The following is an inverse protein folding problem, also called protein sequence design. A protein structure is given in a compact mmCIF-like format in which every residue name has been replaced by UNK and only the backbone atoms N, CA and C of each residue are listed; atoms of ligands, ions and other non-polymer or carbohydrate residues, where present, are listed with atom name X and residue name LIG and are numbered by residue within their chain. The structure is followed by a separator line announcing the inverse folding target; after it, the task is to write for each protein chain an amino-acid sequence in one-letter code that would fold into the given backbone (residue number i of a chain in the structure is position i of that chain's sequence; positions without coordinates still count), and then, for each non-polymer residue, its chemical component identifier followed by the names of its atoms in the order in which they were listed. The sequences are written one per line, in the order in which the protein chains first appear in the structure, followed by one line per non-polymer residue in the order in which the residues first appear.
data_IF_927747031633
#
_entry.id   IF_927747031633
#
_cell.length_a   1.000
_cell.length_b   1.000
_cell.length_c   1.000
_cell.angle_alpha   90.00
_cell.angle_beta   90.00
_cell.angle_gamma   90.00
#
_symmetry.space_group_name_H-M   'P 1'
#
loop_
_entity.id
_entity.type
_entity.pdbx_description
1 polymer ?
#
# COMPACT_ATOMS: atom_id res chain seq x y z
N UNK A 1 25.03 -1.81 -72.37
CA UNK A 1 25.14 -3.57 -72.33
C UNK A 1 26.31 -3.75 -71.91
N UNK A 2 26.39 -4.33 -70.84
CA UNK A 2 27.40 -5.57 -70.72
C UNK A 2 26.90 -5.75 -68.85
N UNK A 3 26.23 -6.75 -69.00
CA UNK A 3 26.30 -7.87 -67.97
C UNK A 3 27.62 -8.54 -67.23
N UNK A 4 27.97 -8.59 -66.10
CA UNK A 4 28.67 -9.61 -65.46
C UNK A 4 27.94 -9.70 -64.09
N UNK A 5 27.53 -10.91 -64.14
CA UNK A 5 27.75 -12.00 -63.73
C UNK A 5 27.90 -12.85 -62.27
N UNK A 6 26.76 -13.83 -61.36
CA UNK A 6 26.67 -13.91 -60.09
C UNK A 6 27.38 -15.10 -60.13
N UNK A 7 28.66 -15.38 -59.33
CA UNK A 7 28.50 -16.90 -58.92
C UNK A 7 27.61 -16.84 -57.66
N UNK A 8 26.78 -17.95 -57.59
CA UNK A 8 26.17 -18.63 -56.54
C UNK A 8 27.23 -19.56 -56.18
N UNK A 9 26.96 -19.85 -54.37
CA UNK A 9 27.49 -21.06 -53.47
C UNK A 9 28.52 -21.01 -53.03
N UNK A 10 28.50 -20.71 -51.31
CA UNK A 10 29.32 -21.15 -50.34
C UNK A 10 28.74 -21.21 -49.65
N UNK A 11 28.27 -22.29 -48.99
CA UNK A 11 27.53 -22.88 -47.75
C UNK A 11 28.11 -22.21 -46.39
N UNK A 12 27.53 -21.72 -45.75
CA UNK A 12 27.84 -21.44 -44.32
C UNK A 12 27.30 -21.63 -43.68
N UNK A 13 26.95 -23.01 -42.58
CA UNK A 13 26.30 -22.98 -41.40
C UNK A 13 27.00 -22.37 -40.58
N UNK A 14 26.34 -21.69 -39.93
CA UNK A 14 27.03 -20.71 -38.26
C UNK A 14 25.47 -20.68 -37.63
N UNK A 15 25.12 -21.31 -36.40
CA UNK A 15 25.01 -20.59 -35.20
C UNK A 15 23.64 -19.52 -34.71
N UNK A 16 22.47 -20.13 -34.90
CA UNK A 16 21.63 -19.19 -34.45
C UNK A 16 21.72 -19.07 -33.00
N UNK A 17 22.01 -17.80 -32.80
CA UNK A 17 21.91 -17.45 -31.03
C UNK A 17 20.53 -17.15 -30.71
N UNK A 18 19.76 -18.06 -30.36
CA UNK A 18 18.53 -18.03 -29.37
C UNK A 18 18.76 -17.52 -28.33
N UNK A 19 18.81 -16.08 -28.47
CA UNK A 19 18.65 -15.27 -27.02
C UNK A 19 17.41 -15.74 -26.24
N UNK A 20 17.12 -16.64 -25.97
CA UNK A 20 16.41 -16.84 -24.59
C UNK A 20 16.57 -15.75 -23.62
N UNK A 21 15.91 -14.67 -23.70
CA UNK A 21 15.53 -13.91 -22.63
C UNK A 21 14.83 -14.53 -21.40
N UNK A 22 15.24 -14.93 -20.59
CA UNK A 22 15.32 -15.39 -18.96
C UNK A 22 14.46 -14.29 -18.58
N UNK A 23 13.03 -13.74 -19.05
CA UNK A 23 12.16 -13.19 -18.29
C UNK A 23 11.92 -13.87 -16.86
N UNK A 24 12.75 -13.43 -15.81
CA UNK A 24 13.13 -13.82 -14.53
C UNK A 24 11.27 -13.26 -14.08
N UNK A 25 10.52 -13.79 -13.71
CA UNK A 25 9.58 -13.66 -13.04
C UNK A 25 9.87 -12.66 -11.71
N UNK A 26 9.60 -11.26 -11.67
CA UNK A 26 9.53 -10.32 -10.67
C UNK A 26 8.40 -10.56 -10.08
N UNK A 27 8.21 -12.12 -9.23
CA UNK A 27 7.59 -12.16 -8.10
C UNK A 27 8.30 -12.62 -6.89
N UNK A 28 8.59 -11.29 -6.99
CA UNK A 28 9.19 -10.96 -5.23
C UNK A 28 9.57 -9.39 -4.81
N UNK A 29 8.92 -8.59 -5.59
CA UNK A 29 8.53 -6.88 -4.95
C UNK A 29 7.92 -7.83 -3.69
N UNK A 30 8.43 -7.45 -2.81
CA UNK A 30 7.81 -7.52 -0.84
C UNK A 30 6.24 -6.78 -1.44
N UNK A 31 5.05 -7.39 -1.11
CA UNK A 31 4.41 -6.21 -1.27
C UNK A 31 4.47 -5.03 -0.34
N UNK A 32 4.04 -3.82 -0.55
CA UNK A 32 4.32 -2.74 0.29
C UNK A 32 3.41 -3.22 1.67
N UNK A 33 4.38 -2.96 2.92
CA UNK A 33 4.11 -3.06 4.30
C UNK A 33 2.76 -1.75 4.08
N UNK A 34 1.90 -1.76 4.10
CA UNK A 34 0.79 -0.64 4.20
C UNK A 34 -0.55 -1.33 4.33
N UNK A 35 -1.47 -0.08 5.19
CA UNK A 35 -2.88 -0.56 4.72
C UNK A 35 -3.09 1.01 4.80
N UNK A 36 -3.72 1.12 3.52
CA UNK A 36 -5.11 2.17 3.13
C UNK A 36 -5.79 2.63 4.10
N UNK A 37 -5.84 3.74 4.26
CA UNK A 37 -7.05 3.94 5.01
C UNK A 37 -8.00 5.36 4.64
N UNK A 38 -8.91 5.02 3.89
CA UNK A 38 -9.32 5.40 2.85
C UNK A 38 -10.81 6.57 3.85
N UNK A 39 -11.09 7.81 4.08
CA UNK A 39 -12.09 8.11 4.25
C UNK A 39 -12.94 8.50 3.26
N UNK A 40 -14.74 8.69 3.54
CA UNK A 40 -15.37 9.05 2.90
C UNK A 40 -16.42 10.22 3.20
N UNK A 41 -17.20 11.05 2.40
CA UNK A 41 -17.84 11.87 3.07
C UNK A 41 -19.17 12.54 2.05
N UNK A 42 -20.01 12.41 2.64
CA UNK A 42 -21.02 13.47 1.67
C UNK A 42 -21.60 12.13 1.28
N UNK A 43 -22.90 12.63 -0.21
CA UNK A 43 -23.23 12.18 -1.24
C UNK A 43 -23.42 13.20 -2.35
N UNK A 44 -22.83 12.90 -3.13
CA UNK A 44 -22.33 13.39 -4.64
C UNK A 44 -22.66 14.63 -5.00
N UNK A 45 -22.64 15.77 -5.83
CA UNK A 45 -21.25 16.13 -6.12
C UNK A 45 -20.95 17.72 -5.40
N UNK A 46 -19.62 18.01 -4.59
CA UNK A 46 -18.66 18.80 -5.73
C UNK A 46 -17.19 18.60 -5.12
N UNK A 47 -16.20 18.18 -5.90
CA UNK A 47 -14.78 18.25 -6.23
C UNK A 47 -13.58 17.33 -4.93
N UNK A 48 -14.32 17.31 -3.82
CA UNK A 48 -13.24 15.67 -3.34
C UNK A 48 -14.33 15.33 -2.46
N UNK A 49 -14.40 13.61 -3.16
CA UNK A 49 -15.54 12.99 -2.33
C UNK A 49 -14.78 12.01 -1.31
N UNK A 50 -13.41 11.98 -1.14
CA UNK A 50 -12.71 10.74 -0.46
C UNK A 50 -11.40 10.65 -0.37
N UNK A 51 -10.87 10.95 0.69
CA UNK A 51 -9.10 10.87 0.80
C UNK A 51 -8.76 9.27 1.10
N UNK A 52 -7.49 9.39 0.91
CA UNK A 52 -6.62 8.22 1.06
C UNK A 52 -5.25 8.17 1.48
N UNK A 53 -5.14 7.54 3.14
CA UNK A 53 -3.70 7.46 3.58
C UNK A 53 -2.75 6.23 3.38
N UNK A 54 -2.04 5.94 3.02
CA UNK A 54 -0.92 5.02 3.30
C UNK A 54 -0.59 4.81 5.01
N UNK A 55 -0.70 3.81 5.77
CA UNK A 55 -0.21 3.58 6.57
C UNK A 55 1.09 2.45 6.49
N UNK A 56 2.44 2.80 6.92
CA UNK A 56 3.16 1.98 6.74
C UNK A 56 3.17 1.29 8.15
N UNK A 57 3.00 -0.20 8.13
CA UNK A 57 3.80 -0.82 9.30
C UNK A 57 5.10 -2.05 8.87
N UNK A 58 5.92 -1.41 8.22
CA UNK A 58 6.86 -2.28 7.71
C UNK A 58 8.09 -1.75 8.98
N UNK A 59 7.85 -0.65 10.27
CA UNK A 59 8.57 -0.97 11.26
C UNK A 59 8.14 -1.35 12.09
N UNK A 60 6.84 -2.36 12.35
CA UNK A 60 6.26 -2.85 13.32
C UNK A 60 6.52 -3.98 12.75
N UNK A 61 6.42 -5.37 14.08
CA UNK A 61 6.57 -6.62 14.15
C UNK A 61 5.09 -7.13 15.03
N UNK A 62 4.20 -7.42 13.97
CA UNK A 62 2.84 -7.62 14.19
C UNK A 62 2.62 -8.98 15.25
N UNK A 63 3.46 -9.59 15.11
CA UNK A 63 3.55 -10.74 16.04
C UNK A 63 3.51 -9.90 17.38
N UNK A 64 3.81 -8.77 17.94
CA UNK A 64 3.62 -8.49 19.17
C UNK A 64 2.45 -7.58 19.63
N UNK A 65 1.81 -7.89 20.42
CA UNK A 65 0.34 -7.23 20.71
C UNK A 65 0.65 -5.40 21.18
N UNK A 66 1.62 -5.24 21.36
CA UNK A 66 2.39 -4.05 21.30
C UNK A 66 2.13 -3.17 20.29
N UNK A 67 2.56 -3.84 19.07
CA UNK A 67 2.97 -3.16 17.92
C UNK A 67 1.77 -3.18 17.13
N UNK A 68 0.80 -4.27 17.39
CA UNK A 68 -0.67 -4.12 16.86
C UNK A 68 -1.26 -3.36 17.32
N UNK A 69 -1.26 -3.10 18.49
CA UNK A 69 -1.73 -1.30 19.27
C UNK A 69 -1.26 -0.32 18.54
N UNK A 70 -0.28 -0.32 18.04
CA UNK A 70 0.34 0.67 17.96
C UNK A 70 0.33 0.85 16.15
N UNK A 71 0.02 -0.21 15.19
CA UNK A 71 -0.51 -0.14 13.89
C UNK A 71 -2.04 -0.05 14.02
N UNK A 72 -3.28 -0.22 14.56
CA UNK A 72 -4.61 0.22 15.13
C UNK A 72 -4.37 1.96 15.94
N UNK A 73 -3.78 1.99 16.34
CA UNK A 73 -3.91 4.16 16.54
C UNK A 73 -3.71 4.54 15.78
N UNK A 74 -2.49 3.84 14.83
CA UNK A 74 -1.82 4.87 13.65
C UNK A 74 -3.26 5.01 13.00
N UNK A 75 -3.96 4.02 12.69
CA UNK A 75 -5.13 3.78 11.39
C UNK A 75 -6.26 4.80 11.75
N UNK A 76 -6.56 4.94 13.49
CA UNK A 76 -7.62 5.53 13.68
C UNK A 76 -7.01 6.99 14.16
N UNK A 77 -6.29 7.24 14.37
CA UNK A 77 -5.60 8.84 14.13
C UNK A 77 -5.91 9.48 12.91
N UNK A 78 -5.22 8.13 11.80
CA UNK A 78 -5.42 8.66 10.04
C UNK A 78 -6.64 9.01 10.01
N UNK A 79 -7.83 8.21 10.19
CA UNK A 79 -9.11 7.57 9.50
C UNK A 79 -9.62 9.16 10.16
N UNK A 80 -9.42 10.07 11.48
CA UNK A 80 -9.75 11.17 11.96
C UNK A 80 -9.07 12.38 11.34
N UNK A 81 -7.49 12.26 10.77
CA UNK A 81 -7.28 13.13 9.75
C UNK A 81 -7.85 13.30 8.39
N UNK A 82 -8.24 12.17 8.00
CA UNK A 82 -8.40 12.51 6.51
C UNK A 82 -10.19 12.83 6.53
N UNK A 83 -10.96 12.08 7.58
CA UNK A 83 -12.41 12.65 7.78
C UNK A 83 -12.66 14.41 8.01
N UNK A 84 -11.86 14.52 9.02
CA UNK A 84 -11.55 16.43 9.50
C UNK A 84 -11.64 17.10 8.25
N UNK A 85 -10.70 16.59 7.18
CA UNK A 85 -9.95 17.26 5.98
C UNK A 85 -11.43 17.20 5.32
N UNK A 86 -12.13 16.36 5.10
CA UNK A 86 -13.48 16.03 4.43
C UNK A 86 -14.54 16.76 5.18
N UNK A 87 -14.38 17.42 6.21
CA UNK A 87 -15.46 18.61 6.73
C UNK A 87 -16.27 17.78 7.56
N UNK A 88 -16.13 16.67 7.54
CA UNK A 88 -16.98 15.73 9.03
C UNK A 88 -17.11 16.54 10.28
N UNK A 89 -18.44 16.67 10.43
CA UNK A 89 -18.36 17.68 11.81
C UNK A 89 -18.55 16.31 13.21
N UNK A 90 -17.94 16.91 14.21
CA UNK A 90 -17.20 15.48 15.32
C UNK A 90 -18.34 14.78 16.01
N UNK A 91 -19.38 14.92 15.54
CA UNK A 91 -20.41 14.17 15.84
C UNK A 91 -21.56 13.57 14.45
N UNK A 92 -21.38 12.47 13.83
CA UNK A 92 -22.06 11.92 13.07
C UNK A 92 -23.71 11.93 13.35
N UNK A 93 -24.90 12.23 12.63
CA UNK A 93 -26.36 11.99 12.71
C UNK A 93 -26.33 10.45 12.41
N UNK A 94 -27.24 10.01 13.59
CA UNK A 94 -28.01 8.45 13.34
C UNK A 94 -28.36 8.63 12.27
N UNK A 95 -28.98 7.74 11.78
CA UNK A 95 -28.44 6.08 11.80
C UNK A 95 -27.03 5.64 10.88
N UNK A 96 -26.21 6.83 10.49
CA UNK A 96 -25.49 6.26 9.22
C UNK A 96 -24.14 6.36 10.32
N UNK A 97 -23.16 5.36 10.31
CA UNK A 97 -21.97 5.71 10.83
C UNK A 97 -21.16 7.13 9.93
N UNK A 98 -20.32 7.19 11.20
CA UNK A 98 -19.47 8.75 10.78
C UNK A 98 -18.44 8.25 9.44
N UNK A 99 -17.68 8.91 8.80
CA UNK A 99 -17.00 8.18 7.89
C UNK A 99 -15.38 7.95 8.52
N UNK A 100 -15.00 8.31 9.72
CA UNK A 100 -14.44 7.93 10.72
C UNK A 100 -14.58 6.47 10.94
N UNK A 101 -15.81 6.50 11.72
CA UNK A 101 -16.09 5.10 11.76
C UNK A 101 -15.90 3.81 10.85
N UNK A 102 -16.79 4.30 9.71
CA UNK A 102 -16.66 3.60 8.48
C UNK A 102 -14.75 3.62 8.08
N UNK A 103 -14.11 4.50 7.79
CA UNK A 103 -12.91 4.25 7.42
C UNK A 103 -12.18 3.39 8.56
N UNK A 104 -12.08 3.22 9.98
CA UNK A 104 -11.30 2.28 10.56
C UNK A 104 -11.97 1.24 10.37
N UNK A 105 -13.19 0.76 10.08
CA UNK A 105 -13.31 -0.53 10.26
C UNK A 105 -13.60 -0.99 9.03
N UNK A 106 -13.34 -0.36 7.93
CA UNK A 106 -12.72 -0.81 6.29
C UNK A 106 -11.07 -1.00 6.47
N UNK A 107 -10.08 0.00 7.27
CA UNK A 107 -9.27 -0.18 7.40
C UNK A 107 -8.65 -1.57 8.34
N UNK A 108 -9.25 -2.02 9.44
CA UNK A 108 -9.43 -2.99 10.07
C UNK A 108 -9.67 -4.26 9.99
N UNK A 109 -10.88 -4.66 8.76
CA UNK A 109 -10.44 -5.95 8.49
C UNK A 109 -9.57 -5.88 7.38
N UNK A 110 -8.93 -5.11 6.65
CA UNK A 110 -7.74 -5.35 6.23
C UNK A 110 -6.66 -5.67 7.23
N UNK A 111 -6.23 -4.97 7.58
CA UNK A 111 -5.30 -5.75 9.30
C UNK A 111 -5.95 -6.57 10.24
N UNK A 112 -7.17 -7.45 10.22
CA UNK A 112 -7.41 -8.77 10.46
C UNK A 112 -6.76 -9.53 9.67
N UNK A 113 -6.88 -9.59 8.14
CA UNK A 113 -6.12 -10.44 7.14
C UNK A 113 -4.60 -10.33 7.05
N UNK A 114 -4.26 -9.34 7.08
CA UNK A 114 -3.05 -8.78 8.00
C UNK A 114 -2.04 -9.53 8.99
N UNK A 115 -2.78 -9.42 10.05
CA UNK A 115 -2.31 -9.96 11.06
C UNK A 115 -2.80 -11.60 11.24
N UNK A 116 -3.28 -12.45 10.83
CA UNK A 116 -3.57 -13.52 10.62
C UNK A 116 -3.20 -14.47 9.88
N UNK A 117 -2.17 -13.43 8.86
CA UNK A 117 -1.16 -14.22 7.81
C UNK A 117 0.11 -14.07 8.00
N UNK A 118 0.26 -13.08 9.36
CA UNK A 118 1.58 -12.43 9.97
C UNK A 118 2.03 -13.77 10.57
N UNK A 119 3.59 -14.38 10.05
CA UNK A 119 4.50 -15.16 10.56
C UNK A 119 5.46 -13.83 11.43
N UNK A 120 5.86 -14.95 13.09
CA UNK A 120 7.31 -13.87 13.71
C UNK A 120 8.67 -13.48 12.54
N UNK A 121 8.87 -12.59 12.89
CA UNK A 121 9.89 -11.73 12.15
C UNK A 121 11.83 -12.68 11.98
N UNK A 122 12.04 -13.05 11.17
CA UNK A 122 13.14 -14.32 11.55
C UNK A 122 14.16 -13.37 11.54
N UNK A 123 15.17 -13.52 11.84
CA UNK A 123 16.36 -13.50 12.42
C UNK A 123 17.49 -12.36 11.55
N UNK A 124 16.80 -12.20 10.56
CA UNK A 124 17.41 -11.93 8.90
C UNK A 124 16.05 -10.31 9.09
N UNK A 125 15.38 -9.85 9.81
CA UNK A 125 14.44 -8.46 9.41
C UNK A 125 15.03 -7.42 10.19
N UNK A 126 15.17 -6.90 9.53
CA UNK A 126 15.54 -5.03 10.18
C UNK A 126 14.24 -4.56 10.28
N UNK A 127 14.16 -3.83 11.27
CA UNK A 127 13.12 -2.70 11.10
C UNK A 127 13.29 -1.53 9.77
N UNK A 128 12.00 -1.63 9.70
CA UNK A 128 11.84 -0.26 8.23
C UNK A 128 11.78 0.68 8.81
N UNK A 129 11.63 2.00 7.85
CA UNK A 129 11.43 3.07 7.97
C UNK A 129 10.24 3.39 9.18
N UNK A 130 10.77 4.35 10.16
CA UNK A 130 9.23 4.81 11.23
C UNK A 130 8.72 5.39 9.92
N UNK A 131 7.12 4.82 10.60
CA UNK A 131 6.19 5.74 9.97
C UNK A 131 5.90 7.22 9.80
N UNK A 132 6.00 8.27 9.03
CA UNK A 132 5.57 9.47 9.06
C UNK A 132 4.29 9.68 9.12
N UNK A 133 4.01 10.09 10.66
CA UNK A 133 2.04 10.37 10.65
C UNK A 133 2.17 11.90 9.29
N UNK A 134 0.75 11.70 8.82
CA UNK A 134 0.25 12.89 8.06
C UNK A 134 -0.16 14.01 8.79
N UNK A 135 -0.48 14.29 10.34
CA UNK A 135 -1.19 14.78 11.19
C UNK A 135 0.29 15.27 12.36
N UNK A 136 -0.19 16.54 12.32
CA UNK A 136 0.95 16.98 13.33
C UNK A 136 1.46 16.37 15.21
N UNK A 137 2.13 16.75 15.88
CA UNK A 137 2.73 15.62 16.22
C UNK A 137 1.79 16.05 18.14
N UNK A 138 1.19 17.01 18.14
CA UNK A 138 0.30 16.84 19.60
C UNK A 138 -1.05 16.27 19.05
N UNK A 139 -1.67 15.76 17.89
CA UNK A 139 -2.48 14.94 17.56
C UNK A 139 -2.90 13.90 18.14
N UNK A 140 -1.91 12.95 18.60
CA UNK A 140 -2.37 11.39 19.24
C UNK A 140 -2.54 12.00 20.98
N UNK A 141 -2.00 13.23 21.14
CA UNK A 141 -2.49 13.62 22.63
C UNK A 141 -3.57 14.32 22.39
N UNK A 142 -4.40 14.85 21.75
CA UNK A 142 -5.49 15.50 21.51
C UNK A 142 -6.57 14.70 21.01
N UNK A 143 -6.51 13.26 20.92
CA UNK A 143 -7.07 12.23 19.90
C UNK A 143 -6.54 11.22 20.89
N UNK A 144 -6.62 10.42 21.76
CA UNK A 144 -6.25 9.53 21.92
C UNK A 144 -7.20 8.04 21.85
#
# INVERSE_FOLDING_TARGET
MIIPHFPSAARGLCLGVAIAALTSPVLAQNAPEEIIVSGRYGKVPDSVQSLSQPVSYADLDLSKDSDRKILRQRISLTARFLCDKLGEPATAAPPAPSCRDAAVADAMRRVDTTEAGFAPRGTTWVRGQSWKAPYPEDWPTKYP
#
